data_IF_426293593917
#
_entry.id   IF_426293593917
#
_cell.length_a   1.000
_cell.length_b   1.000
_cell.length_c   1.000
_cell.angle_alpha   90.00
_cell.angle_beta   90.00
_cell.angle_gamma   90.00
#
_symmetry.space_group_name_H-M   'P 1'
#
loop_
_entity.id
_entity.type
_entity.pdbx_description
1 polymer ?
#
# COMPACT_ATOMS: atom_id res chain seq x y z
N UNK A 1 -2.20 -1.14 16.32
CA UNK A 1 -1.79 -0.12 16.51
C UNK A 1 -3.59 0.75 16.55
N UNK A 2 -4.08 1.52 17.54
CA UNK A 2 -5.40 2.22 17.48
C UNK A 2 -5.13 3.68 17.00
N UNK A 3 -5.20 4.34 16.11
CA UNK A 3 -4.81 5.87 15.72
C UNK A 3 -6.75 6.22 16.43
N UNK A 4 -6.41 7.57 17.02
CA UNK A 4 -7.73 8.26 17.34
C UNK A 4 -7.33 9.46 16.24
N UNK A 5 -7.62 9.74 14.92
CA UNK A 5 -7.82 11.00 14.71
C UNK A 5 -9.19 11.42 14.56
N UNK A 6 -9.14 12.55 14.05
CA UNK A 6 -10.52 13.52 13.61
C UNK A 6 -11.38 12.68 12.54
N UNK A 7 -10.67 12.03 11.61
CA UNK A 7 -11.61 11.23 10.47
C UNK A 7 -10.76 9.96 10.47
N UNK A 8 -11.37 8.93 9.68
CA UNK A 8 -11.18 8.04 9.52
C UNK A 8 -11.90 6.82 8.40
N UNK A 9 -11.01 6.36 8.09
CA UNK A 9 -11.57 5.57 6.28
C UNK A 9 -11.07 4.19 6.25
N UNK A 10 -11.33 3.56 5.56
CA UNK A 10 -10.99 2.04 4.88
C UNK A 10 -10.88 1.80 3.42
N UNK A 11 -10.23 3.31 3.39
CA UNK A 11 -10.22 3.20 1.28
C UNK A 11 -8.77 4.14 1.18
N UNK A 12 -8.18 3.58 0.91
CA UNK A 12 -6.52 4.33 1.06
C UNK A 12 -7.14 5.38 -0.50
N UNK A 13 -7.81 5.48 -1.63
CA UNK A 13 -8.20 6.34 -2.49
C UNK A 13 -8.78 7.56 -1.35
N UNK A 14 -9.72 7.32 -0.68
CA UNK A 14 -10.82 8.34 0.23
C UNK A 14 -9.33 8.69 0.85
N UNK A 15 -8.57 8.11 1.66
CA UNK A 15 -7.86 8.92 2.41
C UNK A 15 -6.33 9.71 1.74
N UNK A 16 -6.31 9.49 1.18
CA UNK A 16 -5.36 9.95 -0.08
C UNK A 16 -5.77 11.60 -0.82
N UNK A 17 -7.05 11.43 -1.17
CA UNK A 17 -8.39 12.76 -1.25
C UNK A 17 -8.00 13.48 -0.14
N UNK A 18 -8.42 13.19 0.91
CA UNK A 18 -8.24 13.73 2.41
C UNK A 18 -6.75 14.40 2.26
N UNK A 19 -5.55 13.63 2.34
CA UNK A 19 -4.43 14.43 2.24
C UNK A 19 -4.37 14.62 2.17
N UNK A 20 -4.69 15.38 0.73
CA UNK A 20 -3.95 16.00 -0.55
C UNK A 20 -5.00 17.54 -0.58
N UNK A 21 -6.03 17.48 0.22
CA UNK A 21 -6.58 18.67 0.41
C UNK A 21 -6.45 19.17 1.99
N UNK A 22 -5.36 18.63 2.69
CA UNK A 22 -4.59 19.20 3.74
C UNK A 22 -5.30 19.09 5.16
N UNK A 23 -6.50 17.82 5.00
CA UNK A 23 -6.94 17.78 6.38
C UNK A 23 -6.23 16.84 6.97
N UNK A 24 -4.90 16.54 7.25
CA UNK A 24 -4.05 15.83 8.09
C UNK A 24 -2.32 15.36 7.51
N UNK A 25 -2.25 14.49 8.72
CA UNK A 25 -1.22 13.52 7.76
C UNK A 25 -1.45 11.82 8.38
N UNK A 26 -1.23 11.22 7.42
CA UNK A 26 -1.44 9.21 7.79
C UNK A 26 -0.46 8.83 7.22
N UNK A 27 -0.40 7.86 7.45
CA UNK A 27 0.49 6.56 7.30
C UNK A 27 -0.45 5.89 6.08
N UNK A 28 0.08 5.74 4.60
CA UNK A 28 -0.04 5.19 3.36
C UNK A 28 1.32 4.47 2.75
N UNK A 29 0.95 3.15 2.13
CA UNK A 29 1.96 2.38 1.61
C UNK A 29 2.51 3.36 -0.11
N UNK A 30 3.84 3.21 -0.32
CA UNK A 30 4.35 3.62 -1.28
C UNK A 30 4.12 3.78 -2.54
N UNK A 31 2.96 2.38 -2.92
CA UNK A 31 2.38 2.89 -4.21
C UNK A 31 1.86 3.84 -4.13
N UNK A 32 0.93 3.98 -3.50
CA UNK A 32 -0.62 4.70 -3.40
C UNK A 32 -0.05 6.00 -3.23
N UNK A 33 1.00 6.43 -2.42
CA UNK A 33 1.59 7.77 -2.39
C UNK A 33 2.82 8.04 -3.61
N UNK A 34 3.11 7.26 -4.30
CA UNK A 34 4.41 7.97 -5.13
C UNK A 34 4.07 8.89 -6.40
N UNK A 35 2.53 8.56 -6.81
CA UNK A 35 2.80 10.01 -7.49
C UNK A 35 2.30 11.63 -7.05
N UNK A 36 1.79 11.17 -5.53
CA UNK A 36 1.30 12.61 -4.86
C UNK A 36 3.05 13.07 -4.32
N UNK A 37 3.91 12.23 -3.66
CA UNK A 37 5.01 13.12 -3.33
C UNK A 37 5.67 13.02 -4.86
N UNK A 38 6.00 12.74 -5.61
CA UNK A 38 6.53 12.66 -7.20
C UNK A 38 6.15 14.09 -7.34
N UNK A 39 4.69 14.51 -7.52
CA UNK A 39 4.29 15.62 -7.99
C UNK A 39 4.29 17.03 -6.78
N UNK A 40 4.81 16.81 -5.55
CA UNK A 40 5.01 17.40 -4.53
C UNK A 40 3.63 18.21 -3.51
N UNK A 41 2.69 17.41 -3.82
CA UNK A 41 1.03 17.54 -3.66
C UNK A 41 0.92 16.83 -2.21
N UNK A 42 1.81 16.00 -1.90
CA UNK A 42 1.85 15.33 -0.64
C UNK A 42 3.43 15.02 -0.08
N UNK A 43 3.96 15.30 1.09
CA UNK A 43 5.44 15.12 1.70
C UNK A 43 5.55 14.26 2.89
N UNK A 44 6.96 13.62 2.45
CA UNK A 44 7.09 12.64 3.30
C UNK A 44 7.06 13.38 5.01
N UNK A 45 6.46 12.94 5.77
CA UNK A 45 6.60 13.52 7.37
C UNK A 45 7.22 12.34 8.12
N UNK A 46 8.34 12.73 9.07
CA UNK A 46 8.75 11.85 9.92
C UNK A 46 10.09 11.15 9.35
N UNK A 47 10.92 11.18 7.94
CA UNK A 47 11.49 10.07 7.50
C UNK A 47 12.31 9.39 8.54
N UNK A 48 12.17 9.81 9.64
CA UNK A 48 13.44 8.94 10.72
C UNK A 48 12.40 7.65 10.97
N UNK A 49 11.05 7.28 11.17
CA UNK A 49 9.73 7.06 11.69
C UNK A 49 9.71 5.80 10.64
N UNK A 50 9.75 4.60 10.74
CA UNK A 50 9.11 3.52 10.17
C UNK A 50 8.19 2.47 10.73
N UNK A 51 6.85 1.85 9.75
CA UNK A 51 6.20 0.95 10.47
C UNK A 51 7.15 -0.38 9.96
N UNK A 52 6.90 -1.29 10.86
CA UNK A 52 7.33 -2.63 10.50
C UNK A 52 6.92 -2.72 8.94
N UNK A 53 7.93 -3.30 7.80
CA UNK A 53 8.03 -4.16 6.76
C UNK A 53 7.17 -4.61 6.59
N UNK A 54 5.80 -4.87 6.09
CA UNK A 54 4.90 -5.70 5.34
C UNK A 54 5.37 -6.23 4.24
N UNK A 55 4.50 -7.22 3.59
CA UNK A 55 4.93 -8.04 2.16
C UNK A 55 3.36 -8.07 1.77
N UNK A 56 3.08 -8.13 0.45
CA UNK A 56 2.41 -8.54 -0.44
C UNK A 56 1.79 -10.15 -0.16
N UNK A 57 1.38 -11.07 -0.16
CA UNK A 57 1.59 -12.55 0.29
C UNK A 57 0.19 -13.24 -0.93
N UNK A 58 0.38 -14.06 -1.66
CA UNK A 58 -0.53 -14.96 -2.13
C UNK A 58 -0.99 -16.20 -1.11
N UNK A 59 -2.31 -15.70 -0.72
CA UNK A 59 -3.02 -17.36 0.24
C UNK A 59 -3.50 -18.09 -1.20
N UNK A 60 -3.16 -19.28 -0.42
CA UNK A 60 -3.85 -20.51 -1.17
C UNK A 60 -4.91 -21.25 0.17
N UNK A 61 -5.45 -22.25 -0.69
CA UNK A 61 -6.27 -22.97 0.58
C UNK A 61 -5.38 -24.05 0.68
N UNK A 62 -5.50 -24.82 2.49
CA UNK A 62 -5.30 -25.53 2.90
C UNK A 62 -4.83 -26.53 1.79
N UNK A 63 -3.70 -27.25 1.75
CA UNK A 63 -3.13 -28.10 1.40
C UNK A 63 -1.90 -28.35 -0.02
N UNK A 64 -1.60 -29.54 0.01
CA UNK A 64 -0.39 -29.63 -0.94
C UNK A 64 -0.36 -28.96 -2.72
N UNK A 65 -1.27 -29.05 -3.17
CA UNK A 65 -1.92 -28.62 -4.35
C UNK A 65 -1.84 -27.48 -4.75
N UNK A 66 -1.19 -26.76 -5.33
CA UNK A 66 -1.66 -25.39 -5.86
C UNK A 66 -1.77 -25.35 -7.29
N UNK A 67 -2.84 -25.28 -7.95
CA UNK A 67 -2.79 -25.02 -9.34
C UNK A 67 -1.98 -24.57 -10.62
N UNK A 68 -1.46 -25.25 -11.64
CA UNK A 68 -0.63 -24.64 -12.20
C UNK A 68 -1.15 -23.31 -12.76
N UNK A 69 -2.21 -22.94 -13.02
CA UNK A 69 -2.55 -21.97 -13.43
C UNK A 69 -2.95 -20.74 -12.45
N UNK A 70 -2.78 -21.24 -11.28
CA UNK A 70 -2.74 -20.17 -9.92
C UNK A 70 -1.39 -19.77 -9.65
N UNK A 71 -0.24 -20.82 -10.25
CA UNK A 71 1.05 -20.62 -9.93
C UNK A 71 1.60 -19.65 -10.88
N UNK A 72 1.26 -19.69 -12.03
CA UNK A 72 1.51 -19.19 -13.42
C UNK A 72 1.08 -17.61 -13.41
N UNK A 73 -0.14 -17.44 -12.49
CA UNK A 73 -0.83 -16.02 -12.36
C UNK A 73 0.29 -15.34 -10.80
N UNK A 74 0.40 -15.96 -10.14
CA UNK A 74 1.61 -14.85 -9.17
C UNK A 74 2.76 -15.15 -9.74
N UNK A 75 3.35 -15.49 -11.09
CA UNK A 75 4.55 -15.08 -10.87
C UNK A 75 4.85 -14.07 -11.81
N UNK A 76 3.54 -14.41 -12.63
CA UNK A 76 3.12 -13.23 -13.75
C UNK A 76 3.03 -11.93 -12.91
N UNK A 77 2.46 -12.04 -11.60
CA UNK A 77 1.75 -10.71 -10.92
C UNK A 77 2.78 -10.03 -10.16
N UNK A 78 3.82 -11.04 -9.08
CA UNK A 78 5.20 -10.97 -8.73
C UNK A 78 6.19 -10.20 -9.79
N UNK A 79 6.36 -10.83 -11.34
CA UNK A 79 7.16 -9.70 -12.11
C UNK A 79 6.14 -8.60 -12.24
N UNK A 80 5.27 -8.09 -12.49
CA UNK A 80 4.75 -6.99 -12.77
C UNK A 80 5.02 -6.26 -11.30
N UNK A 81 4.64 -6.30 -10.13
CA UNK A 81 4.78 -5.64 -9.42
C UNK A 81 6.16 -5.12 -8.98
N UNK A 82 7.42 -5.50 -9.57
CA UNK A 82 8.08 -5.69 -9.71
C UNK A 82 9.60 -4.24 -10.94
N UNK A 83 8.35 -4.67 -11.78
CA UNK A 83 8.18 -3.32 -12.40
C UNK A 83 7.48 -2.21 -12.42
N UNK A 84 6.58 -1.97 -10.98
CA UNK A 84 5.76 -0.80 -11.03
C UNK A 84 6.66 -0.04 -9.20
N UNK A 85 7.26 -0.50 -8.53
CA UNK A 85 8.46 0.22 -7.44
C UNK A 85 9.77 0.34 -8.10
#
# INVERSE_FOLDING_TARGET
MRVNGRLRTDSASALRSLLQQGCGISVMDELSAAEALRTGTLVHVLPQWSLPRGGIHAVHPPGRHVAAKARAFVDFYQAWLRGQA
#
